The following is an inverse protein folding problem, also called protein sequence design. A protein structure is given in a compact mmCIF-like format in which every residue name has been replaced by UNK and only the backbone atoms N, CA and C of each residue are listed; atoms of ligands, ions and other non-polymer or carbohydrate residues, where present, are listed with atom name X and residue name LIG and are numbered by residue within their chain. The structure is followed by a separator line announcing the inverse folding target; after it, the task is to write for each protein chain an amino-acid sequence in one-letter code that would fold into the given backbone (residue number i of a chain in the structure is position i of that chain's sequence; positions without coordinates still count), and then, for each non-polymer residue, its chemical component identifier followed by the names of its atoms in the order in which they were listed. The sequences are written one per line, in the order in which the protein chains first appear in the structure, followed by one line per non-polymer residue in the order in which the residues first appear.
data_IF_570034477489
#
_entry.id   IF_570034477489
#
_cell.length_a   1.000
_cell.length_b   1.000
_cell.length_c   1.000
_cell.angle_alpha   90.00
_cell.angle_beta   90.00
_cell.angle_gamma   90.00
#
_symmetry.space_group_name_H-M   'P 1'
#
loop_
_entity.id
_entity.type
_entity.pdbx_description
1 polymer ?
#
# COMPACT_ATOMS: atom_id res chain seq x y z
N UNK A 1 22.42 -10.95 -49.05
CA UNK A 1 22.10 -11.39 -47.76
C UNK A 1 20.88 -10.89 -47.37
N UNK A 2 19.82 -11.98 -47.52
CA UNK A 2 18.48 -11.24 -47.48
C UNK A 2 17.83 -11.46 -46.08
N UNK A 3 18.22 -9.92 -45.95
CA UNK A 3 17.51 -9.89 -44.06
C UNK A 3 16.21 -9.85 -44.27
N UNK A 4 15.91 -10.92 -43.39
CA UNK A 4 14.35 -11.46 -43.18
C UNK A 4 13.77 -10.63 -42.24
N UNK A 5 13.00 -9.33 -43.04
CA UNK A 5 12.56 -8.30 -42.19
C UNK A 5 11.18 -8.76 -41.36
N UNK A 6 11.63 -9.56 -39.99
CA UNK A 6 10.03 -10.05 -39.35
C UNK A 6 9.27 -8.81 -39.26
N UNK A 7 8.16 -8.53 -39.61
CA UNK A 7 7.10 -8.28 -39.76
C UNK A 7 6.30 -8.43 -38.26
N UNK A 8 6.09 -7.36 -37.81
CA UNK A 8 5.43 -8.32 -36.27
C UNK A 8 4.00 -7.27 -36.05
N UNK A 9 2.67 -7.84 -35.61
CA UNK A 9 1.52 -7.16 -35.68
C UNK A 9 1.52 -7.07 -33.64
N UNK A 10 1.38 -5.11 -33.65
CA UNK A 10 1.56 -4.88 -32.80
C UNK A 10 -0.28 -4.28 -32.32
N UNK A 11 -0.61 -4.49 -31.15
CA UNK A 11 -1.62 -3.65 -31.09
C UNK A 11 -1.85 -2.15 -31.44
N UNK A 12 -1.95 -1.12 -31.52
CA UNK A 12 -2.16 0.10 -31.71
C UNK A 12 -3.44 1.03 -31.41
N UNK A 13 -3.22 2.34 -31.09
CA UNK A 13 -4.18 3.05 -30.75
C UNK A 13 -4.31 3.66 -31.79
N UNK A 14 -5.57 3.77 -32.81
CA UNK A 14 -5.77 4.38 -33.53
C UNK A 14 -7.14 5.90 -33.35
N UNK A 15 -6.98 7.15 -33.74
CA UNK A 15 -7.84 7.82 -33.68
C UNK A 15 -8.22 7.92 -35.02
N UNK A 16 -9.81 8.07 -34.79
CA UNK A 16 -10.84 7.47 -35.55
C UNK A 16 -11.88 9.43 -35.95
N UNK A 17 -12.62 9.38 -36.62
CA UNK A 17 -13.46 10.57 -36.46
C UNK A 17 -14.63 9.96 -35.78
N UNK A 18 -14.56 9.04 -35.10
CA UNK A 18 -15.86 8.60 -34.22
C UNK A 18 -15.33 7.86 -33.15
N UNK A 19 -14.20 8.52 -32.12
CA UNK A 19 -13.77 8.17 -31.31
C UNK A 19 -11.95 6.86 -31.72
N UNK A 20 -11.32 7.08 -30.27
CA UNK A 20 -10.06 6.07 -30.42
C UNK A 20 -10.33 4.74 -30.50
N UNK A 21 -9.75 3.98 -30.95
CA UNK A 21 -9.71 2.32 -31.00
C UNK A 21 -8.66 1.80 -31.45
N UNK A 22 -8.68 0.26 -30.86
CA UNK A 22 -7.05 -0.37 -30.90
C UNK A 22 -7.26 -1.37 -32.08
N UNK A 23 -6.25 -1.20 -32.87
CA UNK A 23 -6.23 -1.68 -34.32
C UNK A 23 -4.78 -2.36 -34.43
N UNK A 24 -4.41 -3.78 -34.59
CA UNK A 24 -3.01 -4.16 -35.02
C UNK A 24 -2.29 -3.65 -36.60
N UNK A 25 -1.54 -3.31 -36.57
CA UNK A 25 -0.56 -2.45 -37.83
C UNK A 25 1.04 -3.80 -37.88
N UNK A 26 1.34 -4.01 -38.79
CA UNK A 26 2.57 -4.37 -39.37
C UNK A 26 3.11 -3.57 -39.19
N UNK A 27 4.16 -4.03 -38.41
CA UNK A 27 5.15 -2.68 -38.23
C UNK A 27 6.70 -3.41 -38.22
N UNK A 28 7.56 -2.65 -38.67
CA UNK A 28 8.96 -3.07 -38.41
C UNK A 28 9.49 -3.32 -37.23
N UNK A 29 10.40 -4.21 -36.73
CA UNK A 29 11.37 -4.01 -35.74
C UNK A 29 11.99 -3.05 -35.36
N UNK A 30 11.76 -2.34 -34.33
CA UNK A 30 12.74 -1.26 -34.11
C UNK A 30 11.90 0.25 -34.98
N UNK A 31 11.10 0.20 -35.48
CA UNK A 31 10.66 1.54 -35.82
C UNK A 31 9.61 2.37 -34.26
N UNK A 32 9.61 3.25 -34.27
CA UNK A 32 9.03 4.00 -33.27
C UNK A 32 7.65 4.31 -33.69
N UNK A 33 6.65 3.43 -33.32
CA UNK A 33 5.39 3.81 -33.37
C UNK A 33 4.14 4.55 -32.72
N UNK A 34 4.77 5.26 -31.39
CA UNK A 34 4.27 5.80 -30.68
C UNK A 34 3.68 6.56 -31.60
N UNK A 35 2.39 7.44 -31.17
CA UNK A 35 2.22 8.59 -31.74
C UNK A 35 2.91 9.94 -30.94
N UNK A 36 2.93 11.05 -31.46
CA UNK A 36 3.65 12.46 -30.33
C UNK A 36 3.02 12.44 -29.37
N UNK A 37 1.60 12.29 -29.13
CA UNK A 37 0.97 12.07 -27.51
C UNK A 37 1.18 10.78 -26.86
N UNK A 38 1.53 9.93 -27.12
CA UNK A 38 1.57 8.85 -26.31
C UNK A 38 3.39 9.01 -25.89
N UNK A 39 3.87 9.34 -27.11
CA UNK A 39 5.18 10.08 -26.25
C UNK A 39 5.90 10.54 -25.38
N UNK A 40 4.51 11.76 -25.46
CA UNK A 40 4.81 12.55 -24.23
C UNK A 40 3.76 11.83 -22.81
N UNK A 41 3.13 10.85 -22.81
CA UNK A 41 2.65 9.78 -21.95
C UNK A 41 3.46 9.41 -21.27
N UNK A 42 4.62 8.40 -22.13
CA UNK A 42 5.51 7.66 -21.82
C UNK A 42 6.29 8.66 -21.15
N UNK A 43 7.38 9.91 -21.41
CA UNK A 43 7.96 10.36 -21.24
C UNK A 43 7.44 10.98 -19.23
N UNK A 44 6.52 11.25 -19.66
CA UNK A 44 5.71 11.47 -18.29
C UNK A 44 5.68 10.89 -16.93
N UNK A 45 5.31 9.37 -17.75
CA UNK A 45 5.29 7.97 -16.93
C UNK A 45 6.86 7.84 -16.34
N UNK A 46 8.06 8.00 -17.53
CA UNK A 46 9.36 7.58 -16.96
C UNK A 46 9.77 8.96 -16.05
N UNK A 47 9.54 10.16 -16.25
CA UNK A 47 9.47 11.41 -15.41
C UNK A 47 9.05 11.01 -14.30
N UNK A 48 7.97 10.32 -13.80
CA UNK A 48 7.55 10.19 -12.71
C UNK A 48 8.00 8.90 -11.83
N UNK A 49 8.34 7.60 -12.92
CA UNK A 49 9.05 6.31 -12.09
C UNK A 49 10.47 7.22 -11.49
N UNK A 50 11.52 7.86 -12.59
CA UNK A 50 13.00 8.50 -11.81
C UNK A 50 13.11 9.18 -10.71
N UNK A 51 11.69 9.98 -10.63
CA UNK A 51 11.65 10.24 -8.78
C UNK A 51 11.90 9.29 -7.51
N UNK A 52 11.34 8.01 -8.28
CA UNK A 52 11.53 7.16 -6.71
C UNK A 52 13.01 6.54 -6.77
N UNK A 53 13.90 6.82 -7.48
CA UNK A 53 15.09 6.42 -7.57
C UNK A 53 16.15 6.77 -6.83
N UNK A 54 16.37 8.01 -5.84
CA UNK A 54 17.32 9.39 -6.20
C UNK A 54 17.15 9.66 -4.63
N UNK A 55 16.54 8.93 -4.04
CA UNK A 55 16.36 9.57 -2.66
C UNK A 55 17.37 8.15 -2.03
N UNK A 56 18.44 8.58 -2.02
CA UNK A 56 19.99 8.02 -1.41
C UNK A 56 19.66 8.17 0.62
N UNK A 57 19.16 7.08 0.56
CA UNK A 57 18.68 7.03 2.29
C UNK A 57 20.05 6.91 3.18
N UNK A 58 20.67 8.11 4.14
CA UNK A 58 22.17 7.87 4.50
C UNK A 58 21.90 6.25 5.60
N UNK A 59 22.88 5.62 6.15
CA UNK A 59 23.08 4.32 6.32
C UNK A 59 22.51 4.01 7.72
N UNK A 60 22.45 5.53 8.39
CA UNK A 60 21.32 5.38 9.65
C UNK A 60 20.00 5.48 9.55
N UNK A 61 19.13 5.95 8.62
CA UNK A 61 18.05 6.11 7.77
C UNK A 61 17.61 4.75 7.60
N UNK A 62 18.44 3.94 6.95
CA UNK A 62 18.07 2.77 5.96
C UNK A 62 18.01 1.50 7.21
N UNK A 63 18.79 1.67 8.52
CA UNK A 63 19.03 0.98 9.58
C UNK A 63 17.16 0.87 10.22
N UNK A 64 16.96 2.44 10.53
CA UNK A 64 15.85 2.55 10.94
C UNK A 64 14.46 2.25 10.38
N UNK A 65 14.99 2.50 8.75
CA UNK A 65 13.73 2.01 7.84
C UNK A 65 13.76 0.18 8.36
N UNK A 66 14.54 -0.41 8.13
CA UNK A 66 15.00 -1.72 8.36
C UNK A 66 14.32 -2.23 9.22
N UNK A 67 14.26 -1.56 10.33
CA UNK A 67 13.84 -1.90 11.91
C UNK A 67 12.36 -1.41 11.80
N UNK A 68 11.71 -0.81 11.58
CA UNK A 68 10.27 -0.36 11.54
C UNK A 68 9.96 -0.98 10.37
N UNK A 69 10.35 -1.70 9.24
CA UNK A 69 9.70 -2.68 8.64
C UNK A 69 9.49 -3.98 9.46
N UNK A 70 10.56 -4.69 9.92
CA UNK A 70 10.84 -5.70 10.75
C UNK A 70 9.58 -5.30 11.78
N UNK A 71 9.95 -4.36 12.26
CA UNK A 71 8.61 -4.48 13.39
C UNK A 71 6.86 -4.21 12.78
N UNK A 72 6.81 -4.08 11.77
CA UNK A 72 5.02 -3.83 11.21
C UNK A 72 5.05 -5.07 10.94
N UNK A 73 5.90 -5.83 10.20
CA UNK A 73 5.76 -7.28 9.73
C UNK A 73 5.64 -8.42 10.44
N UNK A 74 6.13 -8.02 11.64
CA UNK A 74 5.79 -8.92 13.02
C UNK A 74 4.17 -8.73 13.67
N UNK A 75 4.06 -7.50 13.84
CA UNK A 75 2.53 -6.85 14.10
C UNK A 75 1.54 -7.63 13.46
N UNK A 76 2.03 -7.89 11.53
CA UNK A 76 0.89 -8.17 10.85
C UNK A 76 0.70 -9.69 10.80
N UNK A 77 2.00 -10.24 11.40
CA UNK A 77 1.48 -11.49 11.05
C UNK A 77 1.44 -11.91 13.27
N UNK A 78 1.56 -10.89 14.23
CA UNK A 78 1.19 -11.61 15.51
C UNK A 78 -0.75 -11.18 15.14
N UNK A 79 -1.35 -10.22 14.84
CA UNK A 79 -2.39 -9.71 14.26
C UNK A 79 -2.97 -11.37 13.39
N UNK A 80 -2.71 -11.36 12.10
CA UNK A 80 -2.83 -12.35 11.31
C UNK A 80 -3.41 -14.24 12.42
N UNK A 81 -2.08 -14.33 13.25
CA UNK A 81 -2.39 -15.27 14.57
C UNK A 81 -3.45 -15.12 15.43
N UNK A 82 -3.55 -13.81 15.64
CA UNK A 82 -4.70 -13.82 16.73
C UNK A 82 -5.90 -13.68 16.21
N UNK A 83 -6.16 -13.75 14.78
CA UNK A 83 -7.53 -13.74 13.91
C UNK A 83 -7.58 -14.75 13.93
N UNK A 84 -6.53 -16.17 13.78
CA UNK A 84 -6.88 -17.41 13.83
C UNK A 84 -7.48 -18.11 14.80
N UNK A 85 -7.55 -17.38 16.22
CA UNK A 85 -7.60 -17.97 17.54
C UNK A 85 -9.01 -17.33 18.10
N UNK A 86 -9.25 -16.19 17.38
CA UNK A 86 -10.13 -15.41 18.10
C UNK A 86 -11.73 -15.53 17.71
N UNK A 87 -12.67 -15.37 18.26
CA UNK A 87 -14.31 -15.98 17.60
C UNK A 87 -15.00 -14.60 17.65
N UNK A 88 -16.16 -15.10 17.06
CA UNK A 88 -17.27 -13.46 16.53
C UNK A 88 -17.76 -13.14 17.41
N UNK A 89 -17.50 -12.78 18.76
CA UNK A 89 -17.64 -12.08 20.11
C UNK A 89 -17.18 -10.48 20.53
N UNK A 90 -17.99 -9.67 20.63
CA UNK A 90 -17.33 -7.87 20.97
C UNK A 90 -16.83 -8.52 22.07
N UNK A 91 -15.44 -8.03 22.18
CA UNK A 91 -14.03 -8.47 23.07
C UNK A 91 -14.12 -7.21 23.25
N UNK A 92 -13.82 -6.81 24.89
CA UNK A 92 -12.98 -5.84 25.60
C UNK A 92 -11.40 -5.55 25.49
N UNK A 93 -11.06 -4.83 24.91
CA UNK A 93 -9.51 -4.92 24.87
C UNK A 93 -8.32 -5.57 26.24
N UNK A 94 -7.78 -6.63 25.86
CA UNK A 94 -6.88 -7.04 26.77
C UNK A 94 -5.62 -6.45 26.36
N UNK A 95 -4.74 -6.70 27.62
CA UNK A 95 -3.55 -6.32 27.27
C UNK A 95 -2.59 -7.44 26.51
N UNK A 96 -1.69 -6.94 25.84
CA UNK A 96 -1.33 -7.80 24.67
C UNK A 96 -1.69 -7.89 23.23
N UNK A 97 -3.22 -7.77 23.00
CA UNK A 97 -3.62 -7.54 21.85
C UNK A 97 -3.48 -6.45 21.11
N UNK A 98 -3.68 -7.14 19.68
CA UNK A 98 -3.28 -6.23 18.49
C UNK A 98 -4.72 -5.75 17.76
N UNK A 99 -4.69 -4.52 17.56
CA UNK A 99 -6.22 -4.21 17.27
C UNK A 99 -6.01 -2.54 16.42
N UNK A 100 -6.67 -2.65 15.27
CA UNK A 100 -6.73 -1.60 14.16
C UNK A 100 -7.26 -0.25 15.25
N UNK A 101 -6.56 1.10 15.19
CA UNK A 101 -6.79 1.79 15.41
C UNK A 101 -8.02 3.04 14.29
N UNK A 102 -9.25 3.10 14.37
CA UNK A 102 -10.35 3.71 13.87
C UNK A 102 -10.25 5.13 14.56
N UNK A 103 -9.35 6.25 14.95
CA UNK A 103 -9.06 7.58 15.23
C UNK A 103 -9.83 8.60 14.28
N UNK A 104 -11.36 8.51 14.00
CA UNK A 104 -11.63 9.84 13.51
C UNK A 104 -11.32 11.04 13.79
N UNK A 105 -10.06 11.97 12.81
CA UNK A 105 -10.07 13.46 13.13
C UNK A 105 -8.60 13.35 14.20
N UNK A 106 -7.89 12.49 14.23
CA UNK A 106 -6.14 12.27 14.51
C UNK A 106 -5.76 11.99 13.04
N UNK A 107 -4.95 12.76 12.46
CA UNK A 107 -4.47 12.77 11.20
C UNK A 107 -3.58 11.81 11.01
N UNK A 108 -2.45 11.22 12.16
CA UNK A 108 -1.71 10.06 12.13
C UNK A 108 -2.34 8.74 12.35
N UNK A 109 -2.73 9.16 13.07
CA UNK A 109 -3.26 7.30 13.46
C UNK A 109 -3.99 6.61 13.49
N UNK A 110 -4.60 7.01 12.59
CA UNK A 110 -6.06 6.18 12.07
C UNK A 110 -5.67 5.52 10.75
N UNK A 111 -6.13 3.44 10.62
CA UNK A 111 -6.01 2.93 9.87
C UNK A 111 -4.78 2.06 10.17
N UNK A 112 -3.87 2.29 11.97
CA UNK A 112 -2.96 1.74 11.94
C UNK A 112 -2.57 0.77 13.01
N UNK A 113 -2.26 -0.51 13.01
CA UNK A 113 -2.25 -1.25 14.38
C UNK A 113 -1.00 -0.82 15.43
N UNK A 114 -2.09 -1.19 16.32
CA UNK A 114 -1.26 -1.02 17.56
C UNK A 114 -1.92 -2.31 18.29
N UNK A 115 -0.75 -2.21 19.20
CA UNK A 115 -0.52 -3.18 20.52
C UNK A 115 -0.92 -2.89 22.06
N UNK A 116 -2.23 -3.48 22.34
CA UNK A 116 -2.46 -2.86 23.57
C UNK A 116 -1.93 -3.29 24.78
N UNK A 117 -1.47 -2.26 25.86
CA UNK A 117 -0.21 -2.75 26.77
C UNK A 117 -0.91 -2.63 27.81
N UNK A 118 -2.17 -1.33 27.99
CA UNK A 118 -3.23 -1.48 29.70
C UNK A 118 -3.77 -0.98 28.99
N UNK A 119 -5.42 -1.35 29.95
CA UNK A 119 -6.21 -0.44 30.34
C UNK A 119 -6.18 0.35 30.94
N UNK A 120 -7.20 1.65 31.06
CA UNK A 120 -7.09 2.61 32.04
C UNK A 120 -7.92 2.04 33.41
N UNK A 121 -7.55 2.48 34.48
CA UNK A 121 -8.76 2.37 35.84
C UNK A 121 -10.58 2.71 35.46
N UNK A 122 -10.83 3.62 34.11
CA UNK A 122 -11.98 4.81 33.68
C UNK A 122 -11.92 3.00 33.13
N UNK A 123 -11.62 2.56 32.47
CA UNK A 123 -12.39 1.24 31.80
C UNK A 123 -12.63 1.78 30.35
N UNK A 124 -12.43 3.17 29.72
CA UNK A 124 -12.84 3.86 28.81
C UNK A 124 -11.79 4.40 27.32
N UNK A 125 -10.56 4.24 28.60
CA UNK A 125 -8.87 4.71 27.74
C UNK A 125 -8.36 3.23 27.64
N UNK A 126 -7.34 3.44 26.32
CA UNK A 126 -6.37 2.66 26.64
C UNK A 126 -5.26 2.96 25.81
N UNK A 127 -4.28 2.51 26.60
CA UNK A 127 -2.59 3.00 26.14
C UNK A 127 -1.90 1.58 25.41
N UNK A 128 -1.62 2.21 24.08
CA UNK A 128 -1.49 1.22 23.21
C UNK A 128 -0.45 1.74 22.44
N UNK A 129 0.75 1.33 22.11
CA UNK A 129 1.88 0.79 21.50
C UNK A 129 1.83 0.85 19.77
N UNK A 130 2.10 1.53 19.34
CA UNK A 130 2.18 1.47 17.57
C UNK A 130 3.15 0.67 17.33
N UNK A 131 3.41 0.71 15.99
CA UNK A 131 3.95 -0.54 14.95
C UNK A 131 5.44 0.57 15.11
N UNK A 132 5.32 2.12 15.58
CA UNK A 132 6.34 3.06 14.99
C UNK A 132 7.05 2.96 16.52
N UNK A 133 6.62 2.15 17.28
CA UNK A 133 7.35 2.40 19.12
C UNK A 133 6.88 3.44 19.55
N UNK A 134 5.69 4.35 19.35
CA UNK A 134 5.35 5.43 19.71
C UNK A 134 4.17 4.63 20.71
N UNK A 135 3.93 5.36 21.99
CA UNK A 135 2.80 4.75 23.44
C UNK A 135 1.92 6.21 23.10
N UNK A 136 0.44 5.72 22.75
CA UNK A 136 -0.75 6.53 22.68
C UNK A 136 -1.87 6.15 23.46
N UNK A 137 -2.50 7.12 24.12
CA UNK A 137 -3.58 6.76 24.76
C UNK A 137 -4.70 7.34 24.08
N UNK A 138 -5.52 6.01 23.71
CA UNK A 138 -7.05 6.21 22.79
C UNK A 138 -8.28 5.42 23.29
N UNK A 139 -9.23 6.24 23.24
CA UNK A 139 -11.07 5.60 23.58
C UNK A 139 -11.06 4.11 23.13
N UNK A 140 -11.92 3.48 24.10
CA UNK A 140 -11.77 2.10 23.55
C UNK A 140 -12.98 2.15 22.33
N UNK A 141 -13.48 2.99 21.69
CA UNK A 141 -14.31 3.00 20.59
C UNK A 141 -13.65 3.72 19.31
N UNK A 142 -12.55 3.86 20.30
CA UNK A 142 -11.75 4.28 18.49
C UNK A 142 -10.70 2.73 18.06
N UNK A 143 -10.98 1.53 18.74
CA UNK A 143 -10.26 0.43 18.42
C UNK A 143 -11.36 -0.35 18.25
N UNK A 144 -10.64 -0.98 17.01
CA UNK A 144 -11.51 -2.05 16.48
C UNK A 144 -10.63 -3.79 16.33
N UNK A 145 -11.27 -4.63 16.72
CA UNK A 145 -10.23 -5.60 15.93
C UNK A 145 -9.96 -5.10 14.46
N UNK A 146 -8.27 -5.85 14.18
CA UNK A 146 -8.08 -5.69 12.59
C UNK A 146 -8.75 -6.63 11.75
N UNK A 147 -10.22 -6.79 11.25
CA UNK A 147 -11.44 -7.45 10.57
C UNK A 147 -10.56 -7.67 9.19
N UNK A 148 -10.16 -8.33 8.60
CA UNK A 148 -10.17 -8.82 7.15
C UNK A 148 -11.26 -8.79 6.13
N UNK A 149 -12.14 -6.94 6.55
CA UNK A 149 -12.97 -7.27 5.52
C UNK A 149 -12.58 -6.76 4.43
N UNK A 150 -12.22 -7.30 3.42
CA UNK A 150 -11.86 -6.87 2.02
C UNK A 150 -13.58 -7.09 1.84
N UNK A 151 -13.52 -5.72 2.08
CA UNK A 151 -15.54 -5.23 1.65
C UNK A 151 -15.00 -4.88 -0.01
N UNK A 152 -15.41 -5.99 -0.44
CA UNK A 152 -16.24 -6.43 -1.94
C UNK A 152 -17.71 -5.55 -1.81
N UNK A 153 -17.40 -4.50 -2.27
CA UNK A 153 -19.18 -3.82 -2.74
C UNK A 153 -18.89 -3.46 -4.28
#
# INVERSE_FOLDING_TARGET
MISSTNLVKKKVLVHGKGGDYMAFRNTKTGNDVLTPREKKVEFAKHQRSRIQHTSVHSEKEQALIKEMTARHKAFETEAREQRKTYGAGPKLPKPGMIMRVYAKGKANVGGMLAKVKQVAEDGKTVICELTSGKTYSLPIDHLEFAKSQIFSD
#
